data_IF_258392978152
#
_entry.id   IF_258392978152
#
_cell.length_a   1.000
_cell.length_b   1.000
_cell.length_c   1.000
_cell.angle_alpha   90.00
_cell.angle_beta   90.00
_cell.angle_gamma   90.00
#
_symmetry.space_group_name_H-M   'P 1'
#
loop_
_entity.id
_entity.type
_entity.pdbx_description
1 polymer ?
#
# COMPACT_ATOMS: atom_id res chain seq x y z
N UNK A 1 -15.81 -3.80 -8.77
CA UNK A 1 -15.07 -5.14 -8.26
C UNK A 1 -13.84 -4.27 -9.63
N UNK A 2 -13.08 -3.54 -8.93
CA UNK A 2 -11.60 -3.28 -9.55
C UNK A 2 -11.13 -4.63 -9.47
N UNK A 3 -11.04 -5.18 -10.40
CA UNK A 3 -10.14 -6.39 -10.79
C UNK A 3 -8.91 -5.85 -11.60
N UNK A 4 -8.33 -4.74 -11.51
CA UNK A 4 -6.94 -4.07 -12.19
C UNK A 4 -6.16 -3.72 -10.89
N UNK A 5 -6.41 -3.83 -9.25
CA UNK A 5 -5.27 -3.52 -8.61
C UNK A 5 -5.57 -4.99 -7.85
N UNK A 6 -4.31 -5.05 -7.55
CA UNK A 6 -3.48 -6.58 -6.91
C UNK A 6 -2.55 -5.90 -5.83
N UNK A 7 -3.12 -6.23 -4.69
CA UNK A 7 -2.43 -6.12 -3.34
C UNK A 7 -1.67 -7.85 -2.81
N UNK A 8 -0.58 -7.27 -2.61
CA UNK A 8 0.07 -8.33 -2.17
C UNK A 8 1.47 -8.08 -0.79
N UNK A 9 0.95 -8.75 0.56
CA UNK A 9 1.99 -8.31 1.23
C UNK A 9 2.79 -9.45 1.92
N UNK A 10 3.92 -9.23 1.72
CA UNK A 10 4.81 -10.16 2.19
C UNK A 10 5.37 -9.93 3.55
N UNK A 11 5.61 -11.14 4.38
CA UNK A 11 6.20 -10.76 5.85
C UNK A 11 7.41 -11.52 6.06
N UNK A 12 8.45 -10.24 6.50
CA UNK A 12 9.16 -11.73 7.28
C UNK A 12 9.39 -11.37 8.54
N UNK A 13 11.06 -11.71 9.42
CA UNK A 13 11.41 -11.75 10.83
C UNK A 13 11.00 -10.25 11.37
N UNK A 14 11.66 -9.49 10.15
CA UNK A 14 11.87 -8.13 10.18
C UNK A 14 10.57 -7.00 9.81
N UNK A 15 10.42 -7.31 8.96
CA UNK A 15 9.63 -6.33 7.78
C UNK A 15 8.29 -6.95 7.12
N UNK A 16 7.07 -5.84 6.62
CA UNK A 16 6.07 -6.62 6.51
C UNK A 16 6.40 -5.14 4.94
N UNK A 17 6.42 -6.14 3.80
CA UNK A 17 6.24 -5.39 2.92
C UNK A 17 4.90 -5.66 1.52
N UNK A 18 4.57 -4.14 1.20
CA UNK A 18 3.08 -4.08 0.52
C UNK A 18 3.78 -3.60 -0.60
N UNK A 19 2.94 -4.63 -1.67
CA UNK A 19 3.27 -4.08 -3.44
C UNK A 19 1.49 -3.84 -3.78
N UNK A 20 1.41 -2.87 -4.10
CA UNK A 20 0.27 -2.68 -4.86
C UNK A 20 0.99 -2.40 -6.29
N UNK A 21 -0.35 -2.94 -7.01
CA UNK A 21 0.16 -3.54 -8.81
C UNK A 21 -1.33 -2.94 -9.64
N UNK A 22 -1.01 -1.86 -9.80
CA UNK A 22 -1.84 -1.48 -10.64
C UNK A 22 -2.20 -1.77 -12.56
N UNK A 23 -2.62 -2.62 -12.71
CA UNK A 23 -3.15 -3.65 -14.21
C UNK A 23 -3.81 -2.30 -14.51
N UNK A 24 -4.44 -1.59 -14.26
CA UNK A 24 -5.40 -0.91 -15.58
C UNK A 24 -4.36 0.80 -15.89
N UNK A 25 -4.45 0.98 -17.31
CA UNK A 25 -3.53 2.03 -18.19
C UNK A 25 -3.85 3.56 -17.28
N UNK A 26 -5.13 3.61 -16.54
CA UNK A 26 -5.29 4.94 -15.62
C UNK A 26 -4.82 4.71 -14.29
N UNK A 27 -4.68 5.66 -13.68
CA UNK A 27 -4.04 6.12 -12.46
C UNK A 27 -5.67 6.08 -11.32
N UNK A 28 -5.05 5.49 -10.18
CA UNK A 28 -6.21 5.19 -9.56
C UNK A 28 -5.86 5.56 -8.02
N UNK A 29 -6.80 5.93 -7.46
CA UNK A 29 -6.48 6.15 -5.74
C UNK A 29 -7.31 4.72 -5.17
N UNK A 30 -6.27 4.09 -4.39
CA UNK A 30 -6.76 3.16 -4.18
C UNK A 30 -6.75 2.88 -2.46
N UNK A 31 -7.99 2.33 -1.89
CA UNK A 31 -8.26 2.68 -0.29
C UNK A 31 -8.07 0.81 0.09
N UNK A 32 -6.65 1.27 1.11
CA UNK A 32 -6.22 -0.02 1.69
C UNK A 32 -6.71 -0.28 3.35
N UNK A 33 -7.41 -1.60 3.24
CA UNK A 33 -7.80 -1.60 4.20
C UNK A 33 -7.25 -3.42 5.49
N UNK A 34 -6.28 -3.00 6.58
CA UNK A 34 -5.78 -3.39 7.47
C UNK A 34 -6.43 -4.04 8.42
N UNK A 35 -6.37 -5.40 8.74
CA UNK A 35 -7.47 -6.12 10.31
C UNK A 35 -6.77 -5.36 11.16
N UNK A 36 -7.52 -5.05 12.27
CA UNK A 36 -7.76 -4.50 13.41
C UNK A 36 -7.56 -2.73 13.32
N UNK A 37 -7.86 -2.35 14.44
CA UNK A 37 -7.84 -0.81 14.38
C UNK A 37 -6.22 -0.12 14.76
N UNK A 38 -5.52 -0.83 13.40
CA UNK A 38 -4.17 -0.42 13.21
C UNK A 38 -3.70 1.36 13.32
N UNK A 39 -3.10 1.70 13.88
CA UNK A 39 -2.27 2.99 13.76
C UNK A 39 -1.13 2.79 13.35
N UNK A 40 -0.35 3.42 12.21
CA UNK A 40 0.58 3.09 11.51
C UNK A 40 1.11 4.13 10.14
N UNK A 41 1.98 3.45 9.78
CA UNK A 41 2.48 4.54 8.40
C UNK A 41 2.62 3.20 7.57
N UNK A 42 2.75 3.52 5.90
CA UNK A 42 3.01 3.62 5.10
C UNK A 42 4.27 4.73 4.34
N UNK A 43 5.32 3.66 3.82
CA UNK A 43 6.40 4.33 3.75
C UNK A 43 6.93 3.33 2.91
N UNK A 44 7.52 4.61 1.29
CA UNK A 44 7.77 4.20 0.23
C UNK A 44 9.19 3.41 0.45
N UNK A 45 8.87 2.23 -0.08
CA UNK A 45 10.56 1.31 0.23
C UNK A 45 11.71 1.93 -0.28
N UNK A 46 11.92 2.18 -1.60
CA UNK A 46 13.23 2.86 -1.60
C UNK A 46 13.32 4.58 -1.12
N UNK A 47 12.60 5.21 -1.13
CA UNK A 47 12.23 6.84 -0.98
C UNK A 47 12.75 6.86 0.63
N UNK A 48 12.17 6.28 1.34
CA UNK A 48 12.22 5.67 2.70
C UNK A 48 10.96 7.35 3.02
N UNK A 49 10.33 7.84 1.78
CA UNK A 49 8.98 8.94 2.51
C UNK A 49 8.10 8.27 2.96
N UNK A 50 6.86 8.93 3.85
CA UNK A 50 5.61 8.44 4.55
C UNK A 50 4.66 8.76 3.24
N UNK A 51 4.66 7.70 2.25
CA UNK A 51 3.04 7.87 1.42
C UNK A 51 2.38 8.17 2.09
N UNK A 52 1.73 7.45 3.63
CA UNK A 52 0.23 7.48 4.03
C UNK A 52 0.19 6.99 4.93
N UNK A 53 -0.67 7.37 6.24
CA UNK A 53 -0.58 7.53 7.46
C UNK A 53 -1.73 6.00 7.70
N UNK A 54 -1.89 5.25 8.41
CA UNK A 54 -2.93 3.90 8.42
C UNK A 54 -3.74 4.57 10.02
N UNK A 55 -5.01 4.78 9.71
CA UNK A 55 -5.70 5.61 10.77
C UNK A 55 -7.20 4.77 10.49
N UNK A 56 -7.09 3.97 12.09
CA UNK A 56 -8.43 3.22 12.39
C UNK A 56 -8.35 1.71 10.99
N UNK A 57 -7.05 1.63 10.76
CA UNK A 57 -6.87 0.13 9.76
C UNK A 57 -7.28 0.78 8.71
N UNK A 58 -7.65 2.03 8.37
CA UNK A 58 -7.42 2.34 6.94
C UNK A 58 -6.24 2.79 6.01
N UNK A 59 -5.77 3.11 5.19
CA UNK A 59 -4.88 4.31 4.55
C UNK A 59 -5.50 4.19 3.04
N UNK A 60 -5.15 5.46 2.35
CA UNK A 60 -4.99 5.82 0.95
C UNK A 60 -3.90 5.98 0.35
N UNK A 61 -3.70 5.61 -0.85
CA UNK A 61 -2.56 5.39 -1.47
C UNK A 61 -3.18 5.88 -3.22
N UNK A 62 -2.28 6.79 -3.70
CA UNK A 62 -2.22 6.68 -5.59
C UNK A 62 -1.49 6.11 -5.99
N UNK A 63 -1.72 5.82 -7.14
CA UNK A 63 -1.05 4.64 -7.90
C UNK A 63 -1.11 5.13 -9.32
N UNK A 64 -0.64 5.09 -10.05
CA UNK A 64 -0.07 4.97 -11.73
C UNK A 64 -0.27 4.14 -12.37
N UNK A 65 -1.58 3.88 -13.19
CA UNK A 65 -0.95 3.01 -14.21
C UNK A 65 -0.19 2.37 -14.59
N UNK A 66 -0.71 1.11 -14.77
CA UNK A 66 0.35 -0.14 -15.12
C UNK A 66 1.76 0.24 -14.29
N UNK A 67 1.67 0.35 -13.30
CA UNK A 67 2.98 0.61 -12.10
C UNK A 67 2.73 -0.35 -10.85
N UNK A 68 3.79 -0.32 -10.23
CA UNK A 68 3.75 -0.86 -8.95
C UNK A 68 4.54 -0.22 -7.82
N UNK A 69 3.69 0.19 -7.08
CA UNK A 69 4.47 0.96 -5.82
C UNK A 69 4.64 -0.54 -4.54
N UNK A 70 5.86 0.21 -3.78
CA UNK A 70 6.32 -0.52 -2.76
C UNK A 70 6.36 0.06 -1.46
N UNK A 71 6.12 -0.40 -0.41
CA UNK A 71 6.06 0.03 0.94
C UNK A 71 5.94 -1.03 1.78
N UNK A 72 6.76 -0.46 3.16
CA UNK A 72 6.88 -0.76 4.31
C UNK A 72 5.67 -0.38 4.81
N UNK A 73 5.56 -1.38 5.68
CA UNK A 73 4.27 -1.05 6.60
C UNK A 73 4.44 -1.59 8.18
N UNK A 74 4.28 0.04 8.52
CA UNK A 74 4.89 0.49 9.91
C UNK A 74 3.77 0.43 10.47
N UNK A 75 3.79 -0.43 11.38
CA UNK A 75 2.16 -0.09 12.79
C UNK A 75 3.19 -0.91 13.94
#
# INVERSE_FOLDING_TARGET
NNRYILTVVQKNKFEKILFVINMNSKFKEVKLKFQKSKTGKLEEFFSQKTASYIKRGEATIDINGLDVEIFRILV
#
